data_IF_775865739468
#
_entry.id   IF_775865739468
#
_cell.length_a   1.000
_cell.length_b   1.000
_cell.length_c   1.000
_cell.angle_alpha   90.00
_cell.angle_beta   90.00
_cell.angle_gamma   90.00
#
_symmetry.space_group_name_H-M   'P 1'
#
loop_
_entity.id
_entity.type
_entity.pdbx_description
1 polymer ?
#
# COMPACT_ATOMS: atom_id res chain seq x y z
N UNK A 1 69.70 57.82 -45.33
CA UNK A 1 69.11 58.71 -44.74
C UNK A 1 67.82 58.13 -44.03
N UNK A 2 68.18 58.00 -42.34
CA UNK A 2 68.10 59.37 -41.55
C UNK A 2 67.02 59.69 -41.09
N UNK A 3 66.70 59.80 -39.70
CA UNK A 3 67.25 59.20 -38.39
C UNK A 3 65.90 59.91 -37.67
N UNK A 4 65.58 58.75 -36.43
CA UNK A 4 65.54 58.68 -35.10
C UNK A 4 65.28 57.75 -34.09
N UNK A 5 65.87 57.41 -33.74
CA UNK A 5 67.05 57.45 -32.24
C UNK A 5 65.79 56.52 -31.32
N UNK A 6 66.12 55.28 -30.96
CA UNK A 6 66.75 54.70 -29.63
C UNK A 6 65.90 55.31 -28.21
N UNK A 7 66.31 54.67 -26.96
CA UNK A 7 66.55 53.28 -26.97
C UNK A 7 66.42 52.80 -25.33
N UNK A 8 66.07 52.13 -24.62
CA UNK A 8 67.06 50.98 -24.54
C UNK A 8 66.49 51.00 -22.73
N UNK A 9 67.20 49.81 -21.95
CA UNK A 9 68.05 49.67 -20.65
C UNK A 9 66.43 49.19 -19.34
N UNK A 10 67.13 48.29 -18.73
CA UNK A 10 66.70 47.37 -17.62
C UNK A 10 66.76 48.30 -16.45
N UNK A 11 65.87 47.47 -15.33
CA UNK A 11 65.74 46.78 -13.88
C UNK A 11 66.30 48.32 -12.96
N UNK A 12 65.41 47.73 -11.34
CA UNK A 12 65.74 48.15 -10.52
C UNK A 12 65.41 49.19 -9.74
N UNK A 13 64.53 48.96 -8.67
CA UNK A 13 64.44 49.72 -7.95
C UNK A 13 63.35 48.74 -6.87
N UNK A 14 63.54 47.88 -6.10
CA UNK A 14 63.10 47.45 -4.71
C UNK A 14 62.56 48.80 -3.59
N UNK A 15 61.81 48.10 -2.62
CA UNK A 15 61.84 49.31 -1.09
C UNK A 15 60.57 49.87 -1.26
N UNK A 16 58.88 49.15 -0.28
CA UNK A 16 58.78 48.84 0.93
C UNK A 16 57.37 48.78 1.13
N UNK A 17 57.02 48.06 1.77
CA UNK A 17 55.45 47.26 2.13
C UNK A 17 54.68 48.50 3.19
N UNK A 18 53.41 47.95 2.83
CA UNK A 18 52.97 46.95 4.12
C UNK A 18 51.96 46.06 3.61
N UNK A 19 52.22 45.24 3.97
CA UNK A 19 51.36 43.76 3.98
C UNK A 19 50.33 43.59 5.16
N UNK A 20 50.08 44.29 5.61
CA UNK A 20 49.53 44.01 6.47
C UNK A 20 48.02 44.67 7.10
N UNK A 21 47.04 44.82 5.89
CA UNK A 21 45.77 45.42 5.85
C UNK A 21 44.70 44.17 5.87
N UNK A 22 45.14 43.32 4.78
CA UNK A 22 44.91 41.87 4.62
C UNK A 22 44.67 40.99 5.52
N UNK A 23 45.47 40.75 6.22
CA UNK A 23 45.69 39.50 7.48
C UNK A 23 44.65 40.30 8.90
N UNK A 24 44.51 40.96 8.86
CA UNK A 24 43.89 42.18 10.12
C UNK A 24 42.39 41.44 9.95
N UNK A 25 41.50 42.11 8.75
CA UNK A 25 40.52 41.98 7.85
C UNK A 25 39.70 40.03 8.37
N UNK A 26 40.97 39.82 7.47
CA UNK A 26 40.30 38.11 7.80
C UNK A 26 40.44 37.18 9.15
N UNK A 27 41.29 37.87 9.74
CA UNK A 27 41.25 37.81 11.04
C UNK A 27 40.17 37.81 11.92
N UNK A 28 39.66 39.17 12.27
CA UNK A 28 38.04 39.60 12.75
C UNK A 28 37.17 38.88 12.07
N UNK A 29 36.90 38.68 10.73
CA UNK A 29 35.71 38.38 9.88
C UNK A 29 35.53 36.45 11.18
N UNK A 30 36.61 35.77 10.87
CA UNK A 30 36.87 34.90 11.41
C UNK A 30 36.14 34.34 12.94
N UNK A 31 36.88 35.44 13.61
CA UNK A 31 36.29 35.41 15.32
C UNK A 31 34.90 35.97 15.49
N UNK A 32 34.61 36.99 14.53
CA UNK A 32 33.21 37.34 14.69
C UNK A 32 32.09 35.97 14.60
N UNK A 33 32.59 35.47 12.93
CA UNK A 33 31.76 33.87 12.71
C UNK A 33 32.34 32.76 14.09
N UNK A 34 33.22 32.20 14.59
CA UNK A 34 32.97 31.74 16.14
C UNK A 34 32.46 32.41 16.76
N UNK A 35 32.26 33.06 17.09
CA UNK A 35 31.48 34.20 18.40
C UNK A 35 30.00 33.77 17.91
N UNK A 36 29.34 34.31 16.75
CA UNK A 36 27.61 34.13 16.69
C UNK A 36 27.70 32.43 16.57
N UNK A 37 28.89 31.63 16.12
CA UNK A 37 28.35 29.98 16.18
C UNK A 37 28.53 29.68 17.49
N UNK A 38 28.76 30.06 18.58
CA UNK A 38 28.91 29.85 20.21
C UNK A 38 27.90 30.25 20.58
N UNK A 39 27.19 31.75 19.94
CA UNK A 39 25.77 31.82 20.39
C UNK A 39 25.02 31.17 20.15
N UNK A 40 24.67 30.50 18.90
CA UNK A 40 24.01 29.64 18.19
C UNK A 40 24.27 28.26 19.01
N UNK A 41 25.20 27.41 19.28
CA UNK A 41 25.23 26.57 19.71
C UNK A 41 24.64 26.47 21.20
N UNK A 42 25.23 27.57 22.36
CA UNK A 42 24.22 27.79 23.33
C UNK A 42 22.94 27.57 23.29
N UNK A 43 22.20 28.65 22.34
CA UNK A 43 21.15 28.61 21.97
C UNK A 43 20.25 27.37 22.08
N UNK A 44 20.69 26.41 21.45
CA UNK A 44 20.73 25.12 20.84
C UNK A 44 20.79 24.33 22.06
N UNK A 45 21.56 24.01 22.93
CA UNK A 45 22.16 23.90 24.25
C UNK A 45 20.54 24.40 25.73
N UNK A 46 20.51 25.39 25.41
CA UNK A 46 19.36 25.50 25.98
C UNK A 46 18.27 24.97 25.59
N UNK A 47 17.74 25.34 24.94
CA UNK A 47 16.79 25.00 23.73
C UNK A 47 16.30 23.01 24.27
N UNK A 48 17.56 22.30 24.23
CA UNK A 48 17.56 20.92 24.36
C UNK A 48 17.23 20.94 25.78
N UNK A 49 17.84 21.41 27.23
CA UNK A 49 17.70 21.65 28.54
C UNK A 49 16.11 21.89 28.82
N UNK A 50 15.61 23.29 28.11
CA UNK A 50 14.31 23.17 28.45
C UNK A 50 13.87 22.38 28.00
N UNK A 51 13.62 22.03 27.18
CA UNK A 51 13.11 20.82 26.22
C UNK A 51 13.06 19.13 26.84
N UNK A 52 13.81 19.26 27.58
CA UNK A 52 14.52 17.69 28.43
C UNK A 52 13.28 17.92 30.32
N UNK A 53 13.47 19.57 30.57
CA UNK A 53 12.99 19.78 31.73
C UNK A 53 11.81 19.71 31.50
N UNK A 54 11.45 20.08 30.35
CA UNK A 54 9.48 20.24 30.15
C UNK A 54 9.00 19.35 29.89
N UNK A 55 9.22 18.11 28.82
CA UNK A 55 9.29 16.80 28.65
C UNK A 55 9.19 16.01 30.31
N UNK A 56 10.25 16.09 30.82
CA UNK A 56 10.54 15.14 32.53
C UNK A 56 9.19 15.75 33.38
N UNK A 57 8.95 17.28 33.32
CA UNK A 57 7.86 17.54 34.12
C UNK A 57 6.67 17.39 34.25
N UNK A 58 6.04 17.64 32.19
CA UNK A 58 4.49 17.38 32.11
C UNK A 58 4.90 15.71 30.96
N UNK A 59 5.81 15.36 31.63
CA UNK A 59 5.59 13.33 31.18
C UNK A 59 5.68 12.80 32.32
N UNK A 60 5.07 12.22 33.40
CA UNK A 60 5.10 11.57 34.23
C UNK A 60 4.84 10.23 33.78
N UNK A 61 6.27 9.45 33.69
CA UNK A 61 6.22 7.88 33.90
C UNK A 61 5.63 6.82 33.75
N UNK A 62 5.02 7.34 31.94
CA UNK A 62 5.02 6.04 30.77
C UNK A 62 5.20 6.07 29.74
N UNK A 63 6.77 5.98 29.50
CA UNK A 63 7.26 5.24 28.12
C UNK A 63 8.17 6.47 27.08
N UNK A 64 8.95 6.73 27.47
CA UNK A 64 10.15 6.74 25.86
C UNK A 64 11.55 6.18 26.12
N UNK A 65 11.82 5.15 26.33
CA UNK A 65 13.25 4.56 25.17
C UNK A 65 14.65 5.12 25.81
N UNK A 66 15.32 4.37 26.11
CA UNK A 66 16.30 3.91 25.94
C UNK A 66 17.24 3.34 27.36
N UNK A 67 16.76 1.66 27.03
CA UNK A 67 17.20 0.79 27.45
C UNK A 67 17.19 -0.66 26.81
N UNK A 68 18.33 -1.01 26.25
CA UNK A 68 18.12 -2.59 26.09
C UNK A 68 17.63 -3.14 27.58
N UNK A 69 16.89 -4.18 27.28
CA UNK A 69 16.50 -4.74 28.38
C UNK A 69 15.53 -5.95 27.81
N UNK A 70 16.76 -7.09 27.73
CA UNK A 70 16.38 -8.99 27.87
C UNK A 70 15.47 -9.63 27.53
N UNK A 71 15.31 -10.48 26.58
CA UNK A 71 14.94 -11.86 26.65
C UNK A 71 14.88 -12.50 28.22
N UNK A 72 14.40 -12.50 28.91
CA UNK A 72 13.27 -13.42 30.00
C UNK A 72 12.49 -13.08 30.54
N UNK A 73 11.40 -13.20 29.49
CA UNK A 73 9.67 -13.39 30.10
C UNK A 73 9.03 -13.69 29.52
N UNK A 74 8.78 -15.63 28.72
CA UNK A 74 8.53 -16.07 28.14
C UNK A 74 8.14 -17.78 29.09
N UNK A 75 9.27 -17.95 30.02
CA UNK A 75 9.56 -19.05 30.23
C UNK A 75 8.99 -19.54 31.70
N UNK A 76 7.73 -19.07 32.20
CA UNK A 76 6.80 -19.28 33.63
C UNK A 76 5.49 -19.43 32.59
N UNK A 77 4.83 -20.29 31.31
CA UNK A 77 3.48 -21.00 32.01
C UNK A 77 3.93 -22.72 31.59
N UNK A 78 4.78 -23.14 32.29
CA UNK A 78 5.28 -24.64 32.44
C UNK A 78 3.80 -25.15 32.21
N UNK A 79 3.64 -26.15 31.80
CA UNK A 79 3.42 -27.89 31.87
C UNK A 79 2.44 -27.97 32.92
N UNK A 80 1.38 -28.65 32.45
CA UNK A 80 0.76 -29.71 33.02
C UNK A 80 -0.44 -30.01 32.73
N UNK A 81 -0.04 -31.19 31.82
CA UNK A 81 -0.53 -32.65 31.92
C UNK A 81 0.22 -34.12 31.46
N UNK A 82 0.59 -34.60 32.42
CA UNK A 82 1.51 -36.07 32.31
C UNK A 82 0.65 -37.06 31.70
N UNK A 83 1.26 -37.75 30.75
CA UNK A 83 0.77 -39.02 30.43
C UNK A 83 0.19 -40.30 31.38
N UNK A 84 -1.34 -40.42 30.85
CA UNK A 84 -1.91 -41.79 31.81
C UNK A 84 -2.41 -42.23 30.47
N UNK A 85 -1.77 -43.21 30.00
CA UNK A 85 -2.18 -44.83 29.88
C UNK A 85 -3.52 -45.32 29.33
N UNK A 86 -3.90 -45.27 27.89
CA UNK A 86 -4.54 -47.09 27.56
C UNK A 86 -5.92 -46.37 26.89
N UNK A 87 -6.61 -46.30 25.78
CA UNK A 87 -7.43 -47.22 25.03
C UNK A 87 -7.24 -46.50 23.29
N UNK A 88 -7.06 -46.86 22.49
CA UNK A 88 -8.51 -46.67 20.83
C UNK A 88 -7.93 -46.50 19.92
N UNK A 89 -7.54 -47.82 19.45
CA UNK A 89 -8.26 -47.73 18.05
C UNK A 89 -7.02 -47.36 16.90
N UNK A 90 -7.13 -48.56 15.89
CA UNK A 90 -6.27 -48.45 14.91
C UNK A 90 -6.44 -47.56 14.33
N UNK A 91 -5.81 -47.03 13.39
CA UNK A 91 -6.30 -45.66 11.90
C UNK A 91 -6.05 -46.77 10.84
N UNK A 92 -6.81 -47.17 9.88
CA UNK A 92 -6.61 -48.15 8.56
C UNK A 92 -6.22 -46.51 7.74
N UNK A 93 -4.98 -46.97 6.86
CA UNK A 93 -4.96 -46.11 5.83
C UNK A 93 -5.47 -46.09 4.90
N UNK A 94 -6.20 -45.21 4.68
CA UNK A 94 -7.38 -44.39 2.96
C UNK A 94 -6.78 -43.96 2.08
N UNK A 95 -6.48 -44.59 0.60
CA UNK A 95 -6.38 -43.83 -0.31
C UNK A 95 -6.92 -42.81 -0.86
N UNK A 96 -6.47 -42.21 -1.94
CA UNK A 96 -7.17 -40.90 -2.27
C UNK A 96 -8.21 -41.36 -3.18
N UNK A 97 -9.45 -41.57 -3.10
CA UNK A 97 -10.96 -41.46 -3.63
C UNK A 97 -11.31 -40.42 -4.16
N UNK A 98 -11.29 -40.34 -5.43
CA UNK A 98 -11.08 -39.51 -6.68
C UNK A 98 -12.95 -38.73 -6.82
N UNK A 99 -13.28 -38.91 -5.55
CA UNK A 99 -14.98 -38.74 -6.15
C UNK A 99 -15.40 -38.29 -4.73
N UNK A 100 -15.43 -36.77 -4.50
CA UNK A 100 -16.33 -35.68 -4.12
C UNK A 100 -15.86 -34.23 -3.96
N UNK A 101 -16.23 -34.38 -5.60
CA UNK A 101 -16.09 -32.56 -5.90
C UNK A 101 -17.43 -32.51 -5.48
N UNK A 102 -17.79 -31.53 -4.61
CA UNK A 102 -18.92 -30.74 -4.05
C UNK A 102 -20.11 -30.77 -5.22
N UNK A 103 -20.68 -30.58 -4.44
CA UNK A 103 -22.24 -30.62 -4.97
C UNK A 103 -22.55 -29.03 -4.76
N UNK A 104 -21.80 -27.97 -6.29
CA UNK A 104 -21.86 -26.60 -6.39
C UNK A 104 -23.73 -26.85 -6.76
N UNK A 105 -24.36 -25.57 -6.66
CA UNK A 105 -25.68 -25.74 -7.28
C UNK A 105 -25.49 -25.03 -8.87
N UNK A 106 -26.44 -25.66 -9.45
CA UNK A 106 -26.57 -25.68 -11.07
C UNK A 106 -26.02 -24.17 -11.59
N UNK A 107 -26.21 -23.37 -10.98
CA UNK A 107 -26.05 -21.67 -11.12
C UNK A 107 -24.30 -21.39 -11.40
N UNK A 108 -23.83 -22.84 -10.95
CA UNK A 108 -22.50 -21.76 -10.30
C UNK A 108 -20.96 -22.17 -11.76
N UNK A 109 -21.35 -21.15 -12.95
CA UNK A 109 -20.77 -21.31 -13.81
C UNK A 109 -19.54 -19.94 -13.60
N UNK A 110 -18.64 -20.26 -12.56
CA UNK A 110 -17.48 -19.69 -12.49
C UNK A 110 -16.99 -18.82 -13.42
N UNK A 111 -17.48 -17.43 -13.77
CA UNK A 111 -16.73 -17.16 -15.43
C UNK A 111 -15.67 -16.50 -15.05
N UNK A 112 -14.49 -17.46 -15.15
CA UNK A 112 -13.15 -17.32 -15.39
C UNK A 112 -13.40 -15.96 -16.61
N UNK A 113 -12.80 -14.90 -15.75
CA UNK A 113 -12.86 -13.90 -17.05
C UNK A 113 -12.02 -13.91 -18.02
N UNK A 114 -12.17 -14.10 -19.40
CA UNK A 114 -11.68 -14.83 -20.52
C UNK A 114 -10.02 -14.23 -20.16
N UNK A 115 -9.38 -15.39 -20.14
CA UNK A 115 -7.61 -15.27 -20.01
C UNK A 115 -7.18 -15.20 -18.72
N UNK A 116 -8.27 -15.37 -17.67
CA UNK A 116 -7.61 -15.74 -15.81
C UNK A 116 -7.51 -17.38 -15.56
N UNK A 117 -5.52 -17.69 -15.93
CA UNK A 117 -5.21 -18.86 -15.80
C UNK A 117 -5.15 -18.61 -14.17
N UNK A 118 -5.25 -20.04 -13.57
CA UNK A 118 -4.61 -20.67 -12.05
C UNK A 118 -3.45 -19.60 -11.18
N UNK A 119 -3.40 -19.84 -10.14
CA UNK A 119 -2.11 -19.01 -9.45
C UNK A 119 -1.08 -20.11 -9.94
N UNK A 120 -1.02 -21.71 -9.93
CA UNK A 120 -0.30 -22.66 -10.31
C UNK A 120 0.39 -22.16 -12.56
N UNK A 121 -1.08 -21.65 -12.94
CA UNK A 121 -0.43 -21.31 -14.75
C UNK A 121 0.73 -20.49 -14.69
N UNK A 122 0.31 -18.88 -13.49
CA UNK A 122 1.09 -17.86 -13.48
C UNK A 122 2.49 -18.13 -13.03
N UNK A 123 3.16 -19.19 -12.44
CA UNK A 123 4.66 -19.71 -12.32
C UNK A 123 5.04 -20.64 -13.38
N UNK A 124 4.11 -21.18 -13.92
CA UNK A 124 4.25 -22.39 -14.73
C UNK A 124 4.43 -21.98 -16.04
N UNK A 125 4.23 -20.81 -16.33
CA UNK A 125 4.10 -20.60 -17.60
C UNK A 125 4.62 -18.70 -18.44
N UNK A 126 5.76 -18.72 -18.85
CA UNK A 126 6.63 -17.51 -19.27
C UNK A 126 5.53 -16.33 -19.49
N UNK A 127 4.61 -17.20 -20.66
CA UNK A 127 3.27 -16.09 -21.56
C UNK A 127 2.69 -14.79 -20.49
N UNK A 128 2.81 -15.22 -18.76
CA UNK A 128 1.97 -14.32 -17.80
C UNK A 128 2.53 -13.55 -17.17
N UNK A 129 4.12 -12.64 -17.87
CA UNK A 129 5.43 -11.61 -17.66
C UNK A 129 4.32 -10.40 -17.94
N UNK A 130 4.13 -9.57 -16.71
CA UNK A 130 3.84 -8.26 -17.03
C UNK A 130 4.80 -7.78 -18.47
N UNK A 131 4.24 -7.02 -19.52
CA UNK A 131 5.26 -6.69 -20.58
C UNK A 131 4.45 -4.68 -20.45
N UNK A 132 5.23 -3.67 -19.78
CA UNK A 132 4.66 -2.27 -19.86
C UNK A 132 5.27 -1.73 -21.03
N UNK A 133 5.34 -2.70 -22.12
CA UNK A 133 5.74 -1.95 -23.83
C UNK A 133 4.49 -2.46 -23.99
N UNK A 134 3.78 -3.59 -24.20
CA UNK A 134 2.71 -4.14 -24.38
C UNK A 134 1.45 -3.29 -23.74
N UNK A 135 -0.10 -3.83 -23.92
CA UNK A 135 -1.07 -3.06 -23.82
C UNK A 135 -1.47 -4.01 -21.95
N UNK A 136 -0.38 -4.54 -21.29
CA UNK A 136 -1.10 -4.90 -20.04
C UNK A 136 -1.34 -3.76 -18.56
N UNK A 137 -2.29 -4.19 -18.35
CA UNK A 137 -2.39 -3.06 -17.44
C UNK A 137 -2.62 -3.51 -15.87
N UNK A 138 -1.71 -3.01 -14.64
CA UNK A 138 -2.35 -2.79 -13.10
C UNK A 138 -3.35 -2.65 -12.85
N UNK A 139 -4.01 -2.98 -12.57
CA UNK A 139 -5.43 -2.32 -11.46
C UNK A 139 -5.46 -2.81 -10.26
N UNK A 140 -5.38 -1.52 -9.52
CA UNK A 140 -5.05 -1.71 -8.08
C UNK A 140 -6.30 -1.59 -7.29
N UNK A 141 -7.28 -2.59 -6.81
CA UNK A 141 -7.87 -3.15 -6.16
C UNK A 141 -7.84 -2.67 -4.37
N UNK A 142 -7.96 -0.95 -4.32
CA UNK A 142 -8.09 -0.44 -2.76
C UNK A 142 -9.08 -0.20 -2.03
N UNK A 143 -8.99 -1.62 -0.98
CA UNK A 143 -10.17 -1.85 -0.03
C UNK A 143 -9.61 -0.70 1.24
N UNK A 144 -10.77 -0.47 1.98
CA UNK A 144 -10.61 0.96 3.04
C UNK A 144 -9.86 0.33 4.11
N UNK A 145 -8.94 1.05 4.54
CA UNK A 145 -8.28 0.88 6.12
C UNK A 145 -6.85 -0.36 5.70
N UNK A 146 -7.04 -0.96 4.68
CA UNK A 146 -5.56 -1.88 4.48
C UNK A 146 -4.43 -1.58 4.09
N UNK A 147 -3.98 0.04 4.09
CA UNK A 147 -2.56 0.36 4.37
C UNK A 147 -2.88 0.88 2.71
N UNK A 148 -3.71 0.60 1.69
CA UNK A 148 -3.39 0.63 0.47
C UNK A 148 -3.33 2.36 -0.14
N UNK A 149 -3.38 3.47 0.75
CA UNK A 149 -3.20 4.63 0.69
C UNK A 149 -1.38 4.71 0.33
N UNK A 150 -0.66 4.37 1.59
CA UNK A 150 1.16 3.91 1.26
C UNK A 150 1.43 3.32 0.20
N UNK A 151 0.72 2.36 0.14
CA UNK A 151 0.86 1.35 -1.36
C UNK A 151 0.69 1.85 -2.45
N UNK A 152 -0.95 2.53 -2.71
CA UNK A 152 -0.87 3.45 -3.87
C UNK A 152 0.06 4.23 -4.12
N UNK A 153 1.09 5.00 -3.24
CA UNK A 153 1.82 5.99 -3.69
C UNK A 153 3.24 5.33 -3.73
N UNK A 154 3.43 3.77 -3.40
CA UNK A 154 4.75 3.29 -3.63
C UNK A 154 4.62 2.90 -5.24
N UNK A 155 3.35 2.35 -5.50
CA UNK A 155 3.27 2.04 -7.16
C UNK A 155 3.54 3.03 -8.01
N UNK A 156 3.11 4.37 -7.81
CA UNK A 156 3.78 6.15 -8.69
C UNK A 156 5.12 6.66 -8.52
N UNK A 157 6.00 5.99 -7.10
CA UNK A 157 6.67 6.90 -6.84
C UNK A 157 8.11 6.25 -6.79
N UNK A 158 7.89 4.76 -6.12
CA UNK A 158 9.30 4.02 -6.34
C UNK A 158 9.80 2.44 -6.31
N UNK A 159 8.68 2.42 -7.69
CA UNK A 159 9.33 1.36 -8.81
C UNK A 159 10.27 1.84 -9.62
N UNK A 160 11.27 1.04 -9.89
CA UNK A 160 11.99 1.44 -11.08
C UNK A 160 11.61 0.86 -12.55
N UNK A 161 11.75 2.11 -13.19
CA UNK A 161 10.90 2.13 -14.42
C UNK A 161 11.69 2.47 -15.46
N UNK A 162 11.71 1.98 -16.56
CA UNK A 162 12.38 2.78 -17.82
C UNK A 162 11.97 4.71 -17.94
N UNK A 163 10.54 4.52 -17.33
CA UNK A 163 9.64 6.08 -17.59
C UNK A 163 9.25 5.82 -16.15
N UNK A 164 9.67 6.83 -15.31
CA UNK A 164 8.80 6.48 -14.19
C UNK A 164 7.39 7.68 -14.32
N UNK A 165 6.55 7.22 -13.57
CA UNK A 165 4.72 8.41 -13.15
C UNK A 165 5.62 9.96 -12.98
N UNK A 166 5.51 10.50 -14.20
CA UNK A 166 5.01 11.93 -13.78
C UNK A 166 4.00 12.64 -12.31
N UNK A 167 4.57 12.90 -11.35
CA UNK A 167 3.60 13.28 -9.95
C UNK A 167 4.17 14.93 -10.05
N UNK A 168 3.01 15.73 -10.07
CA UNK A 168 2.75 17.13 -9.80
C UNK A 168 2.46 17.33 -8.06
N UNK A 169 3.19 17.98 -7.35
CA UNK A 169 3.58 18.05 -6.13
C UNK A 169 2.54 18.76 -5.47
N UNK A 170 1.18 20.01 -6.39
CA UNK A 170 -0.14 20.00 -5.93
C UNK A 170 -1.22 19.17 -6.38
N UNK A 171 -0.83 18.26 -7.12
CA UNK A 171 -2.23 17.13 -7.59
C UNK A 171 -1.92 15.95 -6.92
N UNK A 172 -3.02 15.49 -6.66
CA UNK A 172 -3.19 13.96 -6.27
C UNK A 172 -3.03 13.04 -6.94
N UNK A 173 -2.79 12.94 -8.37
CA UNK A 173 -2.68 12.01 -9.06
C UNK A 173 -1.68 12.26 -10.12
N UNK A 174 -1.08 11.34 -10.64
CA UNK A 174 0.45 11.20 -10.95
C UNK A 174 -0.39 10.79 -12.70
N UNK A 175 0.69 10.81 -13.77
CA UNK A 175 0.71 10.00 -15.18
C UNK A 175 1.92 9.13 -15.51
N UNK A 176 1.32 8.03 -15.66
CA UNK A 176 1.98 6.68 -15.33
C UNK A 176 1.67 6.05 -16.62
N UNK A 177 2.72 6.75 -17.99
CA UNK A 177 2.49 5.98 -19.18
C UNK A 177 3.19 5.63 -19.67
N UNK A 178 2.66 4.57 -20.47
CA UNK A 178 4.29 3.55 -21.01
C UNK A 178 5.55 4.23 -21.47
N UNK A 179 6.29 3.72 -21.37
CA UNK A 179 7.76 3.96 -22.10
C UNK A 179 7.61 4.91 -23.07
N UNK A 180 6.81 3.96 -24.49
CA UNK A 180 6.73 4.40 -25.83
C UNK A 180 5.34 5.17 -26.34
N UNK A 181 4.77 5.33 -25.20
CA UNK A 181 3.32 5.94 -25.59
C UNK A 181 2.34 6.45 -24.78
N UNK A 182 2.11 7.35 -24.75
CA UNK A 182 1.11 7.90 -23.82
C UNK A 182 -0.37 7.52 -23.36
N UNK A 183 -0.08 5.94 -23.02
CA UNK A 183 -0.97 5.75 -22.54
C UNK A 183 -0.43 4.56 -21.23
N UNK A 184 -1.96 4.46 -20.40
CA UNK A 184 -1.55 4.09 -18.84
C UNK A 184 -1.24 3.03 -18.81
N UNK A 185 -0.19 2.22 -17.96
CA UNK A 185 0.01 1.11 -17.59
C UNK A 185 -0.52 0.44 -16.36
N UNK A 186 -0.64 1.65 -15.51
CA UNK A 186 -1.25 1.87 -14.24
C UNK A 186 -2.72 2.27 -14.08
N UNK A 187 -3.99 1.64 -13.82
CA UNK A 187 -5.11 1.98 -12.91
C UNK A 187 -5.35 1.83 -11.58
N UNK A 188 -5.54 3.21 -10.89
CA UNK A 188 -5.37 3.12 -9.98
C UNK A 188 -5.70 4.69 -9.26
N UNK A 189 -6.55 4.62 -7.75
CA UNK A 189 -6.35 6.00 -7.15
C UNK A 189 -5.82 7.04 -7.74
N UNK A 190 -3.79 7.06 -7.55
CA UNK A 190 -3.05 7.84 -7.67
C UNK A 190 -2.57 8.04 -9.58
N UNK A 191 -3.21 7.17 -10.07
CA UNK A 191 -2.73 7.10 -11.81
C UNK A 191 -4.12 7.87 -12.60
N UNK A 192 -5.07 6.98 -12.53
CA UNK A 192 -6.34 7.23 -13.49
C UNK A 192 -7.31 7.92 -12.66
N UNK A 193 -7.23 7.53 -10.94
CA UNK A 193 -8.39 8.09 -9.80
C UNK A 193 -9.39 7.39 -10.08
N UNK A 194 -10.98 7.75 -9.35
CA UNK A 194 -11.39 6.86 -8.57
C UNK A 194 -12.98 6.74 -10.24
N UNK A 195 -12.02 6.73 -11.52
CA UNK A 195 -13.04 6.45 -12.97
C UNK A 195 -13.70 5.57 -12.64
N UNK A 196 -13.76 4.40 -11.97
CA UNK A 196 -14.99 3.55 -11.48
C UNK A 196 -15.54 3.30 -10.47
N UNK A 197 -15.53 4.80 -9.72
CA UNK A 197 -16.24 5.19 -8.51
C UNK A 197 -15.26 4.94 -7.15
N UNK A 198 -15.90 5.45 -6.37
CA UNK A 198 -14.85 5.87 -5.31
C UNK A 198 -14.90 4.14 -4.15
N UNK A 199 -13.67 3.71 -4.62
CA UNK A 199 -13.57 2.27 -3.81
C UNK A 199 -14.38 1.45 -4.04
N UNK A 200 -13.84 1.16 -5.85
CA UNK A 200 -14.88 0.25 -6.78
C UNK A 200 -13.98 -0.96 -6.11
N UNK A 201 -14.96 -2.31 -6.42
CA UNK A 201 -14.54 -3.15 -5.52
C UNK A 201 -14.34 -4.22 -6.90
N UNK A 202 -14.10 -5.41 -7.19
CA UNK A 202 -13.93 -6.02 -7.47
C UNK A 202 -15.17 -6.63 -8.99
N UNK A 203 -16.13 -6.41 -8.53
CA UNK A 203 -17.75 -6.48 -9.35
C UNK A 203 -17.86 -4.86 -10.28
N UNK A 204 -17.28 -4.00 -9.42
CA UNK A 204 -17.33 -2.84 -10.09
C UNK A 204 -16.65 -2.34 -10.78
N UNK A 205 -14.69 -3.04 -10.19
CA UNK A 205 -13.53 -3.03 -11.81
C UNK A 205 -13.17 -3.70 -12.63
N UNK A 206 -14.59 -4.84 -12.53
CA UNK A 206 -14.02 -5.90 -13.91
C UNK A 206 -15.28 -5.73 -15.13
N UNK A 207 -16.11 -4.85 -14.51
CA UNK A 207 -17.45 -4.15 -15.62
C UNK A 207 -16.90 -2.89 -15.97
N UNK A 208 -15.91 -2.48 -15.72
CA UNK A 208 -16.09 -0.89 -15.98
C UNK A 208 -14.69 -0.26 -16.26
N UNK A 209 -13.64 -1.09 -16.35
CA UNK A 209 -11.64 -0.43 -16.51
C UNK A 209 -11.94 -0.43 -17.46
N UNK A 210 -12.28 -1.73 -18.66
CA UNK A 210 -12.03 -1.56 -20.03
C UNK A 210 -12.41 -0.83 -20.56
N UNK A 211 -14.25 -0.13 -20.42
CA UNK A 211 -14.70 1.09 -21.32
C UNK A 211 -14.15 2.27 -20.32
N UNK A 212 -14.04 2.20 -19.08
CA UNK A 212 -13.02 3.84 -19.08
C UNK A 212 -11.59 4.04 -19.67
N UNK A 213 -10.85 2.48 -19.82
CA UNK A 213 -9.45 3.18 -20.85
C UNK A 213 -9.51 3.16 -22.01
N UNK A 214 -11.06 2.45 -22.52
CA UNK A 214 -11.49 3.01 -24.19
C UNK A 214 -11.83 4.27 -24.36
N UNK A 215 -12.56 5.08 -23.51
CA UNK A 215 -12.75 6.45 -23.55
C UNK A 215 -11.64 7.57 -23.56
N UNK A 216 -10.80 7.10 -22.81
CA UNK A 216 -9.40 7.71 -22.51
C UNK A 216 -8.00 7.72 -23.74
N UNK A 217 -8.05 6.34 -23.88
CA UNK A 217 -6.93 5.82 -25.13
C UNK A 217 -7.38 5.29 -26.65
N UNK A 218 -9.00 5.34 -26.60
CA UNK A 218 -9.35 4.79 -28.09
C UNK A 218 -9.86 3.29 -27.69
N UNK A 219 -10.75 3.17 -29.09
CA UNK A 219 -11.19 2.04 -28.84
C UNK A 219 -10.26 0.91 -29.73
N UNK A 220 -10.27 -0.51 -29.72
CA UNK A 220 -9.70 -1.36 -30.33
C UNK A 220 -8.42 -2.17 -29.64
N UNK A 221 -7.98 -1.60 -28.39
CA UNK A 221 -6.53 -2.07 -28.20
C UNK A 221 -6.84 -3.15 -27.15
N UNK A 222 -6.82 -4.45 -27.38
CA UNK A 222 -7.17 -5.21 -26.50
C UNK A 222 -6.14 -5.22 -25.62
N UNK A 223 -6.13 -5.45 -24.27
CA UNK A 223 -5.70 -5.03 -22.78
C UNK A 223 -5.76 -5.92 -22.01
N UNK A 224 -4.68 -6.88 -21.44
CA UNK A 224 -4.92 -7.32 -20.26
C UNK A 224 -4.88 -6.98 -19.32
N UNK A 225 -5.79 -7.68 -18.20
CA UNK A 225 -5.35 -6.80 -16.58
C UNK A 225 -4.96 -7.50 -15.92
N UNK A 226 -4.18 -6.87 -14.90
CA UNK A 226 -3.20 -7.81 -13.81
C UNK A 226 -3.76 -7.41 -12.08
N UNK A 227 -5.02 -7.47 -11.77
CA UNK A 227 -5.41 -6.96 -10.86
C UNK A 227 -4.87 -7.24 -9.14
N UNK A 228 -4.71 -6.54 -8.82
CA UNK A 228 -3.94 -6.55 -7.26
C UNK A 228 -4.92 -5.85 -6.20
N UNK A 229 -4.05 -6.51 -5.05
CA UNK A 229 -4.91 -5.79 -3.84
C UNK A 229 -3.83 -5.44 -3.09
N UNK A 230 -4.52 -5.05 -1.69
CA UNK A 230 -3.80 -4.88 -0.10
C UNK A 230 -4.72 -5.17 0.86
N UNK A 231 -4.60 -6.65 1.47
CA UNK A 231 -6.05 -6.75 2.55
C UNK A 231 -4.64 -6.72 3.81
N UNK A 232 -5.44 -7.00 5.13
CA UNK A 232 -4.99 -6.48 6.65
C UNK A 232 -5.90 -7.74 6.88
N UNK A 233 -5.46 -8.00 8.37
CA UNK A 233 -6.17 -8.51 9.54
C UNK A 233 -7.56 -8.32 9.87
N UNK A 234 -8.13 -8.69 9.70
CA UNK A 234 -10.01 -7.51 9.91
C UNK A 234 -9.90 -6.95 10.84
N UNK A 235 -9.58 -7.93 12.16
CA UNK A 235 -9.68 -6.50 13.80
C UNK A 235 -9.62 -5.72 13.21
N UNK A 236 -7.78 -5.47 13.16
CA UNK A 236 -7.32 -3.91 13.21
C UNK A 236 -7.62 -3.17 12.28
N UNK A 237 -8.27 -3.78 10.87
CA UNK A 237 -8.94 -3.23 9.35
C UNK A 237 -10.01 -2.30 10.31
N UNK A 238 -11.08 -3.96 10.85
CA UNK A 238 -12.40 -2.65 11.43
C UNK A 238 -12.60 -1.92 12.45
N UNK A 239 -11.44 -2.00 13.41
CA UNK A 239 -11.12 -0.80 14.46
C UNK A 239 -10.35 -0.04 14.00
N UNK A 240 -9.75 -0.31 12.51
CA UNK A 240 -9.09 1.20 12.35
C UNK A 240 -10.23 1.88 10.85
N UNK A 241 -11.44 1.18 10.64
CA UNK A 241 -12.44 1.92 10.09
C UNK A 241 -13.30 2.76 11.04
N UNK A 242 -13.65 1.37 12.09
CA UNK A 242 -14.40 2.70 13.08
C UNK A 242 -13.96 4.24 13.59
N UNK A 243 -12.30 4.14 13.69
CA UNK A 243 -12.01 5.03 14.42
C UNK A 243 -11.94 6.47 13.39
N UNK A 244 -11.69 5.57 11.94
CA UNK A 244 -11.92 6.75 10.86
C UNK A 244 -13.60 7.15 10.53
N UNK A 245 -14.12 6.57 10.87
CA UNK A 245 -15.82 7.03 11.11
C UNK A 245 -16.02 7.48 11.76
N UNK A 246 -15.56 7.35 13.04
CA UNK A 246 -15.99 8.35 14.35
C UNK A 246 -15.32 9.44 14.07
N UNK A 247 -14.26 10.07 12.98
CA UNK A 247 -13.52 11.16 12.78
C UNK A 247 -14.61 11.90 12.20
N UNK A 248 -15.67 11.24 10.87
CA UNK A 248 -16.40 11.63 10.24
C UNK A 248 -16.21 11.11 8.43
N UNK A 249 -15.59 10.34 8.41
CA UNK A 249 -15.42 9.52 7.46
C UNK A 249 -16.31 8.87 7.13
N UNK A 250 -16.94 8.44 5.75
CA UNK A 250 -18.31 7.58 5.29
C UNK A 250 -18.47 6.80 4.06
N UNK A 251 -17.32 7.62 3.13
CA UNK A 251 -17.50 6.87 1.77
C UNK A 251 -18.24 7.17 0.76
N UNK A 252 -19.78 8.17 1.42
CA UNK A 252 -20.71 8.02 0.73
C UNK A 252 -20.73 7.95 -0.63
N UNK A 253 -19.71 9.03 -1.60
CA UNK A 253 -19.64 8.68 -3.52
C UNK A 253 -19.30 7.26 -3.58
N UNK A 254 -19.12 6.56 -2.99
CA UNK A 254 -19.29 4.71 -3.51
C UNK A 254 -20.17 4.29 -4.34
N UNK A 255 -20.26 4.01 -5.69
CA UNK A 255 -21.74 3.68 -6.14
C UNK A 255 -22.12 2.38 -6.13
N UNK A 256 -21.20 1.53 -5.97
CA UNK A 256 -21.51 0.26 -5.21
C UNK A 256 -22.93 -0.55 -6.42
N UNK A 257 -21.80 -0.21 -7.42
CA UNK A 257 -22.45 -0.24 -9.02
C UNK A 257 -22.37 -2.36 -9.15
N UNK A 258 -23.60 -2.98 -9.28
CA UNK A 258 -23.96 -4.06 -9.63
C UNK A 258 -25.04 -4.43 -10.70
N UNK A 259 -24.87 -5.34 -11.23
CA UNK A 259 -26.34 -5.92 -11.93
C UNK A 259 -26.76 -4.92 -12.90
N UNK A 260 -25.78 -3.67 -13.35
CA UNK A 260 -26.26 -2.74 -13.92
C UNK A 260 -27.19 -1.64 -13.60
N UNK A 261 -27.14 -1.28 -11.64
CA UNK A 261 -27.55 -0.31 -11.27
C UNK A 261 -26.72 0.37 -10.05
N UNK A 262 -26.73 1.08 -9.35
CA UNK A 262 -26.38 1.52 -8.46
C UNK A 262 -26.96 1.04 -6.95
N UNK A 263 -26.56 -0.03 -5.97
CA UNK A 263 -27.49 -0.31 -4.79
C UNK A 263 -27.32 0.54 -3.98
N UNK A 264 -29.12 0.85 -3.73
CA UNK A 264 -29.66 1.68 -2.44
C UNK A 264 -29.69 0.85 -0.91
N UNK A 265 -28.43 1.01 -0.15
CA UNK A 265 -27.67 0.55 1.12
C UNK A 265 -28.65 1.71 1.67
N UNK A 266 -29.00 1.24 2.75
CA UNK A 266 -29.41 1.87 4.03
C UNK A 266 -28.43 2.36 4.96
N UNK A 267 -28.31 3.56 5.50
CA UNK A 267 -26.99 4.08 5.96
C UNK A 267 -27.43 4.09 7.68
N UNK A 268 -26.50 3.76 8.24
CA UNK A 268 -26.24 3.39 9.60
C UNK A 268 -26.31 4.62 10.67
N UNK A 269 -26.52 5.85 10.13
CA UNK A 269 -26.80 7.19 10.82
C UNK A 269 -27.41 8.36 10.16
N UNK A 270 -27.68 9.01 10.46
CA UNK A 270 -28.55 10.36 10.20
C UNK A 270 -27.89 11.18 9.66
N UNK A 271 -27.93 11.96 8.68
CA UNK A 271 -27.29 13.63 8.59
C UNK A 271 -26.54 13.16 7.78
N UNK A 272 -24.87 14.52 8.17
CA UNK A 272 -23.85 14.35 7.06
C UNK A 272 -22.62 13.83 7.20
N UNK A 273 -22.77 12.83 8.78
CA UNK A 273 -21.37 11.64 9.01
C UNK A 273 -22.25 10.71 10.11
N UNK A 274 -21.21 10.06 10.34
CA UNK A 274 -21.65 8.83 11.73
C UNK A 274 -20.20 9.62 12.73
N UNK A 275 -19.71 10.91 12.74
CA UNK A 275 -19.20 11.38 13.72
C UNK A 275 -19.39 11.17 15.20
N UNK A 276 -18.68 10.54 15.84
CA UNK A 276 -18.51 11.00 17.69
C UNK A 276 -19.39 9.13 17.80
N UNK A 277 -19.76 8.67 16.53
CA UNK A 277 -20.26 7.08 16.74
C UNK A 277 -18.79 6.37 17.82
N UNK A 278 -20.07 5.73 18.74
CA UNK A 278 -19.35 4.61 19.54
C UNK A 278 -18.49 3.33 19.23
N UNK A 279 -17.88 2.41 19.92
CA UNK A 279 -17.63 1.21 18.92
C UNK A 279 -18.94 0.32 19.12
N UNK A 280 -19.74 0.24 19.80
CA UNK A 280 -20.81 -0.52 20.35
C UNK A 280 -22.08 -0.01 19.05
N UNK A 281 -21.89 0.89 19.21
CA UNK A 281 -23.36 1.17 17.81
C UNK A 281 -22.77 0.68 16.57
N UNK A 282 -21.41 1.16 16.20
CA UNK A 282 -20.81 0.78 15.16
C UNK A 282 -20.91 -0.66 14.36
N UNK A 283 -21.10 -1.69 15.36
CA UNK A 283 -20.80 -2.65 15.81
C UNK A 283 -22.55 -3.03 15.28
N UNK A 284 -23.18 -2.80 16.09
CA UNK A 284 -25.19 -2.73 15.86
C UNK A 284 -25.25 -2.82 15.24
N UNK A 285 -24.70 -1.99 14.14
CA UNK A 285 -25.90 -1.51 12.78
C UNK A 285 -25.80 -2.85 11.64
N UNK A 286 -26.69 -3.26 11.47
CA UNK A 286 -26.61 -4.38 10.50
C UNK A 286 -26.47 -4.23 9.31
N UNK A 287 -26.25 -2.89 8.86
CA UNK A 287 -26.55 -2.73 7.28
C UNK A 287 -24.49 -1.89 7.27
N UNK A 288 -23.97 -2.19 8.48
CA UNK A 288 -22.66 -1.42 8.23
C UNK A 288 -21.53 -1.99 6.92
N UNK A 289 -20.98 -1.49 6.41
CA UNK A 289 -19.93 -1.70 5.41
C UNK A 289 -19.26 -2.31 5.77
N UNK A 290 -18.58 -1.87 6.82
CA UNK A 290 -17.13 -2.33 7.51
C UNK A 290 -17.37 -3.68 7.79
N UNK A 291 -18.66 -4.34 8.06
CA UNK A 291 -18.67 -6.03 8.28
C UNK A 291 -18.33 -6.71 7.21
N UNK A 292 -16.98 -7.47 7.41
CA UNK A 292 -16.62 -8.76 5.66
C UNK A 292 -16.13 -7.34 4.50
N UNK A 293 -15.92 -6.33 4.96
CA UNK A 293 -15.82 -5.33 3.62
C UNK A 293 -14.83 -6.35 2.78
N UNK A 294 -13.20 -7.05 3.55
CA UNK A 294 -12.61 -7.14 2.11
C UNK A 294 -13.51 -8.41 1.54
N UNK A 295 -14.25 -9.53 2.37
CA UNK A 295 -14.49 -10.34 1.12
C UNK A 295 -15.71 -9.76 0.50
N UNK A 296 -16.56 -9.02 0.80
CA UNK A 296 -17.36 -8.09 -0.30
C UNK A 296 -16.06 -7.66 -1.45
N UNK A 297 -16.04 -7.20 -0.76
CA UNK A 297 -14.99 -6.02 -1.85
C UNK A 297 -13.85 -6.91 -3.18
N UNK A 298 -13.93 -7.91 -2.32
CA UNK A 298 -13.10 -9.16 -3.42
C UNK A 298 -14.11 -10.19 -3.95
N UNK A 299 -15.09 -10.23 -3.70
CA UNK A 299 -16.01 -11.28 -4.36
C UNK A 299 -16.46 -10.69 -5.64
N UNK A 300 -17.27 -11.45 -6.50
CA UNK A 300 -18.50 -11.34 -7.38
C UNK A 300 -19.34 -10.90 -6.78
N UNK A 301 -20.33 -9.77 -6.32
CA UNK A 301 -21.50 -9.98 -5.96
C UNK A 301 -22.70 -10.05 -6.90
N UNK A 302 -22.64 -10.46 -7.94
CA UNK A 302 -23.29 -10.68 -9.04
C UNK A 302 -23.77 -12.04 -9.12
N UNK A 303 -22.84 -12.83 -8.61
CA UNK A 303 -23.60 -14.65 -7.56
C UNK A 303 -24.34 -14.70 -6.38
N UNK A 304 -24.65 -13.67 -5.72
CA UNK A 304 -25.76 -13.49 -4.68
C UNK A 304 -26.28 -12.49 -5.07
N UNK A 305 -27.32 -12.35 -6.56
CA UNK A 305 -27.85 -11.06 -6.49
C UNK A 305 -27.57 -10.15 -6.02
N UNK A 306 -26.52 -9.09 -5.84
CA UNK A 306 -25.92 -7.65 -5.70
C UNK A 306 -26.13 -7.75 -3.97
N UNK A 307 -26.99 -6.46 -4.08
CA UNK A 307 -27.33 -5.80 -2.48
C UNK A 307 -28.50 -6.69 -2.43
N UNK A 308 -29.37 -6.44 -3.18
CA UNK A 308 -30.79 -7.77 -2.73
C UNK A 308 -31.08 -9.01 -3.06
N UNK A 309 -30.05 -9.50 -2.44
CA UNK A 309 -30.17 -11.26 -2.42
C UNK A 309 -31.07 -11.90 -2.13
N UNK A 310 -31.98 -12.61 -2.58
CA UNK A 310 -33.16 -13.57 -2.25
C UNK A 310 -32.21 -14.72 -1.23
N UNK A 311 -30.90 -15.34 -1.52
CA UNK A 311 -30.47 -15.75 -0.57
C UNK A 311 -30.50 -16.45 0.66
N UNK A 312 -30.30 -16.85 1.61
CA UNK A 312 -30.12 -17.15 2.96
C UNK A 312 -29.19 -16.46 3.37
N UNK A 313 -28.62 -15.66 4.56
CA UNK A 313 -27.28 -15.29 5.21
C UNK A 313 -26.09 -16.08 5.11
N UNK A 314 -26.28 -17.20 5.04
CA UNK A 314 -25.74 -18.24 5.65
C UNK A 314 -24.85 -18.69 3.78
N UNK A 315 -26.15 -18.83 3.13
CA UNK A 315 -25.82 -19.11 1.69
C UNK A 315 -25.06 -17.97 1.21
N UNK A 316 -25.43 -16.81 1.27
CA UNK A 316 -24.90 -15.64 0.49
C UNK A 316 -23.29 -15.71 1.34
N UNK A 317 -23.47 -15.63 2.57
CA UNK A 317 -21.74 -15.47 2.95
C UNK A 317 -21.14 -16.65 2.46
N UNK A 318 -21.75 -18.21 2.43
CA UNK A 318 -21.16 -19.20 1.73
C UNK A 318 -20.38 -18.95 0.77
N UNK A 319 -21.32 -18.39 -0.76
CA UNK A 319 -20.71 -17.90 -2.05
C UNK A 319 -19.68 -16.51 -2.00
N UNK A 320 -20.12 -15.70 -1.29
CA UNK A 320 -19.56 -14.74 -1.17
C UNK A 320 -18.12 -14.69 -0.76
N UNK A 321 -17.70 -15.62 0.06
CA UNK A 321 -16.35 -15.90 0.70
C UNK A 321 -15.45 -16.66 -0.14
N UNK A 322 -16.56 -18.14 -1.18
CA UNK A 322 -15.85 -18.73 -1.48
C UNK A 322 -15.22 -17.74 -2.85
N UNK A 323 -16.39 -16.99 -3.38
CA UNK A 323 -15.99 -15.96 -4.45
C UNK A 323 -14.64 -14.63 -4.24
N UNK A 324 -14.72 -14.55 -3.44
CA UNK A 324 -13.83 -13.52 -2.69
C UNK A 324 -11.97 -14.14 -2.79
N UNK A 325 -12.19 -16.22 -1.95
CA UNK A 325 -10.98 -16.51 -2.20
C UNK A 325 -10.52 -17.08 -3.83
N UNK A 326 -11.18 -16.83 -4.55
CA UNK A 326 -11.26 -17.79 -5.66
C UNK A 326 -10.29 -16.59 -6.18
N UNK A 327 -11.17 -15.19 -6.68
CA UNK A 327 -10.52 -14.30 -6.66
C UNK A 327 -9.60 -13.53 -6.66
N UNK A 328 -8.77 -13.97 -4.94
CA UNK A 328 -7.82 -13.23 -4.65
C UNK A 328 -6.80 -14.42 -5.23
N UNK A 329 -6.97 -15.56 -5.27
CA UNK A 329 -6.05 -16.84 -5.80
C UNK A 329 -5.75 -16.48 -7.22
N UNK A 330 -6.72 -16.09 -8.04
CA UNK A 330 -6.28 -15.97 -9.37
C UNK A 330 -5.40 -14.22 -9.54
N UNK A 331 -5.35 -13.51 -8.37
CA UNK A 331 -4.60 -12.25 -8.67
C UNK A 331 -2.98 -12.07 -9.01
N UNK A 332 -2.55 -11.71 -9.59
CA UNK A 332 -1.12 -12.05 -9.71
C UNK A 332 0.01 -11.68 -8.67
N UNK A 333 -0.91 -10.97 -7.80
CA UNK A 333 -0.28 -10.34 -6.03
C UNK A 333 -1.54 -9.83 -5.57
N UNK A 334 -1.06 -10.14 -4.30
CA UNK A 334 -2.09 -9.49 -3.22
C UNK A 334 -0.74 -9.00 -1.98
N UNK A 335 -1.42 -7.97 -1.02
CA UNK A 335 -0.28 -8.14 0.32
C UNK A 335 -0.89 -8.01 1.48
N UNK A 336 -0.13 -8.24 2.31
CA UNK A 336 -0.65 -8.44 3.82
C UNK A 336 -0.11 -7.10 4.33
N UNK A 337 -0.70 -6.41 5.26
CA UNK A 337 -0.53 -4.95 5.43
C UNK A 337 0.74 -5.01 7.09
N UNK A 338 0.34 -5.99 7.87
CA UNK A 338 1.46 -6.81 9.02
C UNK A 338 2.94 -6.61 8.50
N UNK A 339 2.73 -7.33 6.99
CA UNK A 339 4.23 -7.33 6.60
C UNK A 339 4.52 -6.25 5.56
N UNK A 340 4.43 -5.20 5.94
CA UNK A 340 4.69 -4.07 5.12
C UNK A 340 6.70 -3.78 5.64
N UNK A 341 7.04 -3.74 6.97
CA UNK A 341 7.68 -3.51 8.13
C UNK A 341 8.40 -4.60 8.57
N UNK A 342 8.58 -5.98 8.05
CA UNK A 342 9.41 -7.08 8.69
C UNK A 342 11.04 -6.96 8.33
N UNK A 343 11.38 -6.08 8.93
CA UNK A 343 13.29 -6.10 9.31
C UNK A 343 14.13 -7.17 9.58
N UNK A 344 12.88 -8.14 9.61
CA UNK A 344 13.80 -9.75 10.55
C UNK A 344 14.43 -10.38 9.26
N UNK A 345 14.71 -10.37 7.95
CA UNK A 345 15.56 -10.25 6.92
C UNK A 345 16.11 -9.62 6.95
N UNK A 346 17.50 -10.13 7.43
CA UNK A 346 18.87 -8.96 7.98
C UNK A 346 18.81 -8.45 6.50
N UNK A 347 19.12 -7.21 6.65
CA UNK A 347 20.02 -6.05 5.66
C UNK A 347 19.40 -5.67 4.20
N UNK A 348 17.89 -5.68 4.16
CA UNK A 348 17.61 -4.68 2.89
C UNK A 348 16.56 -3.94 3.48
N UNK A 349 16.28 -3.03 2.51
CA UNK A 349 15.38 -1.68 2.22
C UNK A 349 13.75 -3.18 2.29
N UNK A 350 13.05 -2.91 3.26
CA UNK A 350 11.87 -3.43 3.60
C UNK A 350 11.33 -4.13 2.45
N UNK A 351 11.45 -5.61 2.85
CA UNK A 351 11.58 -6.96 2.09
C UNK A 351 10.50 -6.53 0.46
N UNK A 352 9.73 -6.17 0.24
CA UNK A 352 8.38 -5.19 -0.14
C UNK A 352 9.09 -4.67 -1.62
N UNK A 353 9.89 -3.18 -0.95
CA UNK A 353 10.39 -2.18 -2.01
C UNK A 353 11.38 -3.18 -3.46
N UNK A 354 12.01 -4.18 -2.79
CA UNK A 354 13.18 -5.00 -3.91
C UNK A 354 11.89 -5.95 -4.72
N UNK A 355 11.20 -6.51 -4.08
CA UNK A 355 10.30 -7.10 -5.46
C UNK A 355 9.49 -6.58 -6.11
N UNK A 356 8.92 -4.92 -5.89
CA UNK A 356 8.08 -4.41 -6.96
C UNK A 356 9.05 -3.45 -7.56
N UNK A 357 10.60 -3.61 -7.27
CA UNK A 357 11.45 -2.40 -8.12
C UNK A 357 11.73 -2.69 -9.64
N UNK A 358 11.60 -3.58 -9.45
CA UNK A 358 11.04 -4.44 -11.63
C UNK A 358 10.00 -5.14 -11.58
N UNK A 359 8.98 -4.03 -12.40
CA UNK A 359 7.95 -5.23 -12.78
C UNK A 359 8.18 -5.62 -13.58
N UNK A 360 8.85 -6.06 -14.63
CA UNK A 360 9.54 -6.42 -15.45
C UNK A 360 10.39 -8.14 -15.12
N UNK A 361 10.64 -8.21 -14.21
CA UNK A 361 11.70 -9.71 -13.51
C UNK A 361 10.72 -9.97 -12.71
N UNK A 362 10.76 -10.95 -12.82
CA UNK A 362 10.10 -12.71 -12.15
C UNK A 362 10.24 -12.09 -10.42
N UNK A 363 9.16 -12.26 -9.87
CA UNK A 363 9.21 -13.11 -8.23
C UNK A 363 8.59 -12.27 -7.37
N UNK A 364 7.55 -11.79 -7.17
CA UNK A 364 6.81 -11.40 -5.73
C UNK A 364 6.35 -12.60 -5.07
N UNK A 365 6.82 -12.93 -4.21
CA UNK A 365 6.92 -13.80 -2.91
C UNK A 365 5.62 -13.58 -2.41
N UNK A 366 4.92 -14.38 -2.48
CA UNK A 366 3.70 -14.57 -1.22
C UNK A 366 3.80 -15.93 -0.50
N UNK A 367 3.61 -15.43 0.93
CA UNK A 367 3.45 -16.63 1.92
C UNK A 367 2.01 -17.42 1.76
N UNK A 368 1.80 -18.77 2.07
CA UNK A 368 0.77 -19.51 1.73
C UNK A 368 -0.71 -19.00 2.63
N UNK A 369 -1.97 -18.46 2.36
CA UNK A 369 -3.18 -19.02 2.07
C UNK A 369 -4.02 -18.82 3.02
N UNK A 370 -3.61 -18.58 4.05
CA UNK A 370 -4.75 -18.46 5.55
C UNK A 370 -4.85 -16.90 6.03
N UNK A 371 -4.89 -15.82 4.80
CA UNK A 371 -5.61 -14.66 5.36
C UNK A 371 -6.77 -13.84 5.51
N UNK A 372 -7.87 -14.92 4.68
CA UNK A 372 -9.38 -14.49 4.34
C UNK A 372 -10.21 -15.91 5.69
N UNK A 373 -10.47 -14.82 6.79
CA UNK A 373 -11.73 -15.74 7.14
C UNK A 373 -11.78 -14.77 8.79
N UNK A 374 -12.85 -13.32 8.91
CA UNK A 374 -13.56 -13.59 9.80
C UNK A 374 -15.16 -13.00 9.20
#
# INVERSE_FOLDING_TARGET
MGRRVSGDGASELAVLLPDDTCERTAKMESRARRTRLRGIIGICIILALTGIVYLGYFCPDHVCALTNRDLKESSRLSEGFAAGTGSGLSFPSIEPDRSNLLSVHPAFKLQSIQGSLGYEDIFTNDTFQFDINANDVIVFLHIQKTGGTLFGKHLVRDLDLQKPCSCQRRRKRCFCFRPNRNENWLFSRYSTGWKCGLHADWTELTSCVDSELNKIEGEGVKRRYFYITIIRDPVARYLSEFRHVQRGATWRGARHWCGGAQANIPQCYNGPSWQGVTLEQFMSCPHNLASNRQTRMLADLSLIGCYNSSLSKQESDRLMLASAKNNLQFMPFFMLTEYQKDNEFNGATSCWLETLKDINYRQLYLLPGNAIAF
#
